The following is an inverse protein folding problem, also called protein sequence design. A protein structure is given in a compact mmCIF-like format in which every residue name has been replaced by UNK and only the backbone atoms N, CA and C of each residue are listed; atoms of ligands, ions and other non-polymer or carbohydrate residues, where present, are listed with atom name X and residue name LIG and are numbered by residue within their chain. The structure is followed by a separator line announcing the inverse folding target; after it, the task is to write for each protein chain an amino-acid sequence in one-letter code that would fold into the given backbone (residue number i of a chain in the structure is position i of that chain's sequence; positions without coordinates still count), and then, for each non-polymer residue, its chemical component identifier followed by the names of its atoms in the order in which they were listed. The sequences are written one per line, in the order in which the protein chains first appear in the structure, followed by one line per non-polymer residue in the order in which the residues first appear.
data_IF_288196094244
#
_entry.id   IF_288196094244
#
_cell.length_a   1.000
_cell.length_b   1.000
_cell.length_c   1.000
_cell.angle_alpha   90.00
_cell.angle_beta   90.00
_cell.angle_gamma   90.00
#
_symmetry.space_group_name_H-M   'P 1'
#
loop_
_entity.id
_entity.type
_entity.pdbx_description
1 polymer ?
#
# COMPACT_ATOMS: atom_id res chain seq x y z
N UNK A 1 -27.06 -14.51 20.94
CA UNK A 1 -26.02 -13.92 19.40
C UNK A 1 -24.65 -13.66 20.46
N UNK A 2 -23.59 -14.25 19.86
CA UNK A 2 -22.57 -13.93 20.56
C UNK A 2 -21.32 -12.58 19.67
N UNK A 3 -21.11 -12.13 20.36
CA UNK A 3 -20.32 -10.46 20.17
C UNK A 3 -19.56 -10.96 18.77
N UNK A 4 -19.42 -12.14 18.45
CA UNK A 4 -17.89 -12.45 17.40
C UNK A 4 -18.72 -12.26 15.92
N UNK A 5 -19.69 -12.09 15.70
CA UNK A 5 -20.58 -11.76 14.12
C UNK A 5 -20.45 -10.83 13.31
N UNK A 6 -19.63 -9.69 13.84
CA UNK A 6 -19.36 -8.34 13.16
C UNK A 6 -18.10 -8.06 12.90
N UNK A 7 -17.17 -8.90 13.37
CA UNK A 7 -15.77 -8.61 13.28
C UNK A 7 -15.26 -9.50 11.59
N UNK A 8 -14.82 -7.39 10.36
CA UNK A 8 -14.55 -8.05 9.66
C UNK A 8 -13.16 -9.25 9.90
N UNK A 9 -13.39 -10.19 8.71
CA UNK A 9 -11.82 -11.35 9.41
C UNK A 9 -10.68 -10.24 8.67
N UNK A 10 -10.28 -9.13 7.92
CA UNK A 10 -9.49 -8.50 7.73
C UNK A 10 -9.07 -7.62 8.74
N UNK A 11 -9.67 -7.48 9.88
CA UNK A 11 -9.20 -6.35 10.92
C UNK A 11 -8.69 -7.38 11.99
N UNK A 12 -8.39 -8.67 11.94
CA UNK A 12 -7.70 -9.62 12.81
C UNK A 12 -6.41 -10.01 12.22
N UNK A 13 -6.74 -9.57 10.72
CA UNK A 13 -5.51 -10.05 9.93
C UNK A 13 -4.35 -9.15 10.10
N UNK A 14 -2.90 -9.36 10.18
CA UNK A 14 -1.40 -8.98 10.92
C UNK A 14 -0.90 -9.01 9.42
N UNK A 15 -1.12 -10.50 8.73
CA UNK A 15 -0.17 -10.26 7.80
C UNK A 15 -0.98 -10.80 6.37
N UNK A 16 -0.42 -10.40 5.07
CA UNK A 16 -1.30 -11.11 3.86
C UNK A 16 -0.17 -11.46 2.99
N UNK A 17 -0.11 -12.45 2.26
CA UNK A 17 0.69 -12.48 0.97
C UNK A 17 0.75 -11.74 -0.28
N UNK A 18 1.91 -10.61 -0.64
CA UNK A 18 2.56 -10.15 -1.29
C UNK A 18 1.77 -10.06 -2.56
N UNK A 19 1.54 -10.94 -3.10
CA UNK A 19 0.44 -11.47 -4.44
C UNK A 19 -1.04 -11.39 -4.30
N UNK A 20 -1.63 -11.28 -2.96
CA UNK A 20 -2.67 -11.18 -2.50
C UNK A 20 -2.99 -9.66 -2.48
N UNK A 21 -1.94 -9.17 -1.75
CA UNK A 21 -2.11 -7.58 -2.07
C UNK A 21 -1.81 -6.78 -3.12
N UNK A 22 -1.52 -6.95 -4.27
CA UNK A 22 -1.01 -6.50 -5.52
C UNK A 22 -2.68 -6.53 -6.43
N UNK A 23 -3.53 -7.72 -5.81
CA UNK A 23 -4.90 -7.55 -6.21
C UNK A 23 -5.21 -7.00 -5.99
N UNK A 24 -5.21 -6.49 -4.79
CA UNK A 24 -6.61 -5.21 -4.49
C UNK A 24 -6.02 -3.82 -4.94
N UNK A 25 -7.20 -3.37 -5.56
CA UNK A 25 -6.63 -2.21 -6.03
C UNK A 25 -6.89 -1.19 -5.07
N UNK A 26 -5.38 -0.55 -5.27
CA UNK A 26 -4.75 0.59 -4.47
C UNK A 26 -5.79 2.16 -4.07
N UNK A 27 -6.31 2.78 -3.38
CA UNK A 27 -6.60 3.75 -3.19
C UNK A 27 -6.47 4.82 -4.06
N UNK A 28 -5.18 4.66 -4.41
CA UNK A 28 -4.71 5.65 -5.29
C UNK A 28 -5.06 5.84 -6.52
N UNK A 29 -5.57 4.63 -6.75
CA UNK A 29 -6.24 4.38 -8.25
C UNK A 29 -7.81 4.79 -8.64
N UNK A 30 -8.11 6.46 -8.12
CA UNK A 30 -8.87 7.52 -8.62
C UNK A 30 -8.63 7.46 -9.89
N UNK A 31 -9.37 6.36 -11.19
CA UNK A 31 -9.37 6.65 -12.49
C UNK A 31 -9.94 8.13 -12.93
N UNK A 32 -10.25 8.63 -12.22
CA UNK A 32 -10.65 10.09 -12.39
C UNK A 32 -9.07 10.91 -12.41
N UNK A 33 -8.55 11.35 -11.43
CA UNK A 33 -7.10 11.49 -11.44
C UNK A 33 -6.00 11.36 -12.91
N UNK A 34 -6.22 10.29 -13.49
CA UNK A 34 -5.78 9.76 -14.31
C UNK A 34 -6.58 9.99 -15.98
N UNK A 35 -7.92 10.34 -15.94
CA UNK A 35 -8.40 10.03 -16.75
C UNK A 35 -8.30 11.56 -17.69
N UNK A 36 -7.56 12.75 -17.18
CA UNK A 36 -7.26 14.11 -17.60
C UNK A 36 -5.93 14.19 -18.17
N UNK A 37 -5.01 13.03 -17.97
CA UNK A 37 -4.00 12.71 -19.02
C UNK A 37 -4.05 11.83 -20.14
N UNK A 38 -5.14 11.69 -20.81
CA UNK A 38 -5.38 10.67 -22.15
C UNK A 38 -5.21 9.80 -22.12
N UNK A 39 -4.12 8.57 -21.49
CA UNK A 39 -3.71 7.42 -21.26
C UNK A 39 -4.16 6.90 -20.53
N UNK A 40 -4.91 5.66 -20.41
CA UNK A 40 -5.50 4.76 -19.75
C UNK A 40 -4.41 3.72 -18.63
N UNK A 41 -3.98 4.28 -17.84
CA UNK A 41 -3.02 3.47 -16.98
C UNK A 41 -4.14 2.11 -16.66
N UNK A 42 -3.28 1.43 -16.67
CA UNK A 42 -4.36 -0.16 -16.29
C UNK A 42 -3.50 -0.24 -14.89
N UNK A 43 -4.18 -0.86 -14.45
CA UNK A 43 -3.79 -1.51 -13.03
C UNK A 43 -1.77 -1.92 -12.93
N UNK A 44 -1.98 -2.60 -13.92
CA UNK A 44 -0.58 -3.80 -13.91
C UNK A 44 0.49 -2.49 -14.49
N UNK A 45 0.12 -1.32 -15.28
CA UNK A 45 1.52 -0.07 -15.68
C UNK A 45 1.19 0.37 -14.05
N UNK A 46 0.50 0.71 -13.48
CA UNK A 46 0.52 1.54 -11.94
C UNK A 46 1.49 0.38 -11.08
N UNK A 47 0.97 -0.77 -10.97
CA UNK A 47 2.02 -1.68 -10.24
C UNK A 47 3.46 -1.96 -10.68
N UNK A 48 3.53 -1.82 -12.45
CA UNK A 48 5.06 -1.68 -12.54
C UNK A 48 5.82 -0.79 -12.48
N UNK A 49 4.83 0.80 -12.24
CA UNK A 49 5.44 2.08 -11.98
C UNK A 49 5.86 1.92 -10.44
N UNK A 50 5.38 0.96 -9.65
CA UNK A 50 5.64 1.40 -8.62
C UNK A 50 6.85 0.22 -8.10
N UNK A 51 6.71 -0.49 -8.54
CA UNK A 51 8.42 -1.39 -9.03
C UNK A 51 9.39 -0.74 -9.38
N UNK A 52 9.37 -0.33 -10.08
CA UNK A 52 10.37 0.56 -11.26
C UNK A 52 10.96 1.70 -9.99
N UNK A 53 9.71 2.43 -9.35
CA UNK A 53 10.41 3.67 -8.45
C UNK A 53 11.25 2.59 -7.14
N UNK A 54 10.54 1.59 -6.76
CA UNK A 54 10.90 0.77 -5.26
C UNK A 54 12.27 0.39 -6.06
N UNK A 55 12.66 -0.14 -7.20
CA UNK A 55 14.13 -0.30 -7.98
C UNK A 55 14.92 0.77 -7.79
N UNK A 56 14.00 2.00 -8.27
CA UNK A 56 15.13 3.20 -8.32
C UNK A 56 15.73 3.38 -6.78
N UNK A 57 17.17 3.91 -6.61
CA UNK A 57 18.32 4.60 -5.90
C UNK A 57 17.50 5.92 -5.49
N UNK A 58 16.50 6.32 -5.34
CA UNK A 58 15.78 7.62 -5.12
C UNK A 58 16.97 8.90 -4.20
N UNK A 59 17.52 9.42 -4.20
CA UNK A 59 18.33 10.09 -3.37
C UNK A 59 17.19 10.46 -2.22
N UNK A 60 17.05 9.92 -1.47
CA UNK A 60 16.08 10.28 -0.03
C UNK A 60 17.19 10.92 0.78
N UNK A 61 16.69 12.60 0.52
CA UNK A 61 17.57 13.58 1.22
C UNK A 61 18.27 13.41 2.17
N UNK A 62 19.42 13.46 2.83
CA UNK A 62 20.04 13.23 4.04
C UNK A 62 20.45 11.54 4.36
N UNK A 63 20.49 10.83 3.16
CA UNK A 63 21.05 8.88 3.40
C UNK A 63 21.97 8.81 2.23
N UNK A 64 23.07 8.97 3.28
CA UNK A 64 24.39 8.19 2.17
C UNK A 64 24.59 6.57 2.54
N UNK A 65 24.11 6.11 1.44
CA UNK A 65 24.55 4.51 1.23
C UNK A 65 23.69 3.53 1.93
N UNK A 66 22.66 2.74 1.52
CA UNK A 66 23.08 1.91 0.51
C UNK A 66 21.82 0.79 -0.54
N UNK A 67 21.49 1.21 -1.50
CA UNK A 67 20.64 0.22 -2.02
C UNK A 67 19.01 0.88 -2.34
N UNK A 68 18.22 0.42 -3.39
CA UNK A 68 16.85 0.58 -3.48
C UNK A 68 15.69 0.05 -2.09
N UNK A 69 14.89 0.39 -2.46
CA UNK A 69 13.75 -0.16 -1.32
C UNK A 69 13.92 -1.40 -1.53
N UNK A 70 13.55 -2.06 -2.64
CA UNK A 70 13.28 -3.43 -3.43
C UNK A 70 14.69 -4.38 -2.66
N UNK A 71 15.67 -3.57 -2.76
CA UNK A 71 17.05 -4.29 -2.17
C UNK A 71 16.75 -4.81 -0.88
N UNK A 72 16.71 -3.52 -0.30
CA UNK A 72 16.22 -3.41 1.31
C UNK A 72 14.61 -4.80 1.66
N UNK A 73 14.07 -4.72 0.74
CA UNK A 73 13.11 -5.61 1.05
C UNK A 73 13.68 -7.06 0.77
N UNK A 74 14.50 -7.21 -0.23
CA UNK A 74 14.76 -8.74 -0.36
C UNK A 74 16.13 -9.28 0.94
N UNK A 75 16.60 -8.14 1.35
CA UNK A 75 17.46 -8.56 2.30
C UNK A 75 16.39 -8.95 3.56
N UNK A 76 15.68 -8.25 3.98
CA UNK A 76 15.37 -8.23 5.49
C UNK A 76 13.66 -8.09 5.12
N UNK A 77 13.23 -8.30 4.36
CA UNK A 77 11.47 -8.91 4.28
C UNK A 77 10.78 -7.24 4.75
N UNK A 78 9.42 -7.07 4.39
CA UNK A 78 8.76 -5.81 4.63
C UNK A 78 8.79 -5.67 6.24
N UNK A 79 9.60 -4.87 6.57
CA UNK A 79 9.82 -4.21 8.32
C UNK A 79 8.47 -3.35 8.26
N UNK A 80 8.18 -2.66 7.48
CA UNK A 80 6.99 -1.27 8.00
C UNK A 80 5.97 -1.64 7.63
N UNK A 81 5.14 -1.81 8.11
CA UNK A 81 3.55 -2.37 8.09
C UNK A 81 2.84 -1.73 7.01
N UNK A 82 2.08 -2.31 6.04
CA UNK A 82 1.63 -1.79 4.64
C UNK A 82 0.08 -1.23 5.64
N UNK A 83 -0.36 -0.04 5.16
CA UNK A 83 -1.46 0.92 6.04
C UNK A 83 -2.86 0.37 4.78
N UNK A 84 -4.00 -0.24 5.42
CA UNK A 84 -4.94 -0.59 4.65
C UNK A 84 -6.02 -0.31 5.62
N UNK A 85 -7.37 0.14 4.41
CA UNK A 85 -8.51 0.29 5.40
C UNK A 85 -9.57 -0.67 5.02
N UNK A 86 -9.96 -1.27 6.25
CA UNK A 86 -10.77 -2.36 6.35
C UNK A 86 -12.39 -2.37 6.10
N UNK A 87 -12.82 -0.96 5.68
CA UNK A 87 -14.25 -0.88 5.63
C UNK A 87 -14.71 -1.14 4.23
N UNK A 88 -14.04 -0.80 3.40
CA UNK A 88 -14.64 -1.21 1.77
C UNK A 88 -13.84 -1.74 0.91
N UNK A 89 -13.66 -3.35 1.64
CA UNK A 89 -13.26 -4.05 0.98
C UNK A 89 -11.44 -4.46 1.06
N UNK A 90 -10.75 -3.47 1.83
CA UNK A 90 -9.74 -3.84 2.37
C UNK A 90 -8.67 -2.67 1.73
N UNK A 91 -8.79 -1.69 1.22
CA UNK A 91 -8.16 -0.27 0.40
C UNK A 91 -7.25 -0.61 0.81
N UNK A 92 -6.00 -0.24 0.17
CA UNK A 92 -4.51 -0.06 0.78
C UNK A 92 -3.92 1.52 0.66
N UNK A 93 -3.48 1.97 1.60
CA UNK A 93 -3.64 3.74 1.61
C UNK A 93 -2.34 4.41 1.41
N UNK A 94 -1.29 3.51 2.22
CA UNK A 94 0.20 3.28 2.09
C UNK A 94 0.94 2.15 1.99
N UNK A 95 1.80 1.86 1.05
CA UNK A 95 2.78 1.17 0.84
C UNK A 95 2.93 -0.05 -0.38
N UNK A 96 2.25 0.99 -1.18
CA UNK A 96 2.40 0.49 -2.96
C UNK A 96 4.18 -0.24 -3.48
N UNK A 97 4.83 0.67 -3.05
CA UNK A 97 6.02 0.28 -3.34
C UNK A 97 6.56 -1.10 -2.80
N UNK A 98 6.39 -1.28 -1.36
CA UNK A 98 6.52 -2.20 -0.19
C UNK A 98 5.89 -3.82 -1.46
N UNK A 99 4.77 -3.58 -1.82
CA UNK A 99 4.09 -4.65 -1.86
C UNK A 99 4.48 -5.09 -3.57
N UNK A 100 4.64 -3.91 -4.24
CA UNK A 100 4.90 -4.17 -5.82
C UNK A 100 6.22 -4.84 -5.42
N UNK A 101 7.38 -4.42 -4.64
CA UNK A 101 8.68 -4.96 -4.43
C UNK A 101 8.60 -6.23 -3.72
N UNK A 102 7.62 -6.88 -2.71
CA UNK A 102 7.58 -7.91 -2.04
C UNK A 102 7.07 -9.00 -2.97
N UNK A 103 6.38 -8.60 -4.02
CA UNK A 103 5.27 -9.61 -4.47
C UNK A 103 6.50 -9.66 -5.86
N UNK A 104 7.45 -8.99 -6.28
CA UNK A 104 8.20 -9.17 -7.52
C UNK A 104 9.32 -10.14 -6.94
N UNK A 105 9.78 -9.80 -5.88
CA UNK A 105 10.87 -11.15 -4.59
C UNK A 105 10.05 -12.40 -4.81
N UNK A 106 8.89 -12.25 -3.74
CA UNK A 106 8.24 -13.44 -3.47
C UNK A 106 6.77 -13.31 -3.65
N UNK A 107 6.26 -13.84 -4.46
CA UNK A 107 4.51 -13.44 -3.92
C UNK A 107 3.83 -13.93 -2.74
N UNK A 108 4.63 -15.12 -2.34
CA UNK A 108 4.27 -15.52 -1.21
C UNK A 108 4.53 -15.10 0.36
N UNK A 109 5.56 -13.99 -0.10
CA UNK A 109 6.38 -13.10 1.55
C UNK A 109 4.84 -12.95 1.90
N UNK A 110 5.34 -12.94 3.32
CA UNK A 110 4.24 -12.02 4.44
C UNK A 110 4.32 -11.00 4.76
N UNK A 111 3.16 -9.79 4.42
CA UNK A 111 3.60 -8.63 4.38
C UNK A 111 2.66 -8.13 5.61
N UNK A 112 3.70 -7.28 6.72
CA UNK A 112 2.67 -6.64 7.92
C UNK A 112 1.64 -6.14 7.53
N UNK A 113 0.35 -5.76 7.98
CA UNK A 113 -0.68 -4.88 7.92
C UNK A 113 -0.85 -4.17 8.71
N UNK A 114 -1.39 -2.62 9.07
CA UNK A 114 -1.89 -1.99 9.87
C UNK A 114 -3.18 -1.22 9.50
N UNK A 115 -3.97 -2.22 9.71
CA UNK A 115 -5.45 -1.52 9.68
C UNK A 115 -5.73 -0.04 10.57
N UNK A 116 -6.11 1.12 9.59
CA UNK A 116 -6.31 2.58 10.10
C UNK A 116 -7.57 2.78 10.18
N UNK A 117 -8.19 2.50 11.56
CA UNK A 117 -9.80 2.35 11.40
C UNK A 117 -10.16 3.40 11.13
N UNK A 118 -11.76 3.22 10.99
CA UNK A 118 -12.31 4.80 10.35
C UNK A 118 -12.00 5.68 11.36
N UNK A 119 -11.34 6.18 12.46
CA UNK A 119 -10.95 7.10 13.07
C UNK A 119 -10.07 7.70 12.29
N UNK A 120 -9.42 7.64 11.41
CA UNK A 120 -8.40 8.65 10.94
C UNK A 120 -9.10 9.41 9.58
N UNK A 121 -10.36 9.17 9.47
CA UNK A 121 -11.20 10.47 8.99
C UNK A 121 -11.68 11.90 8.82
N UNK A 122 -11.52 12.38 10.77
CA UNK A 122 -11.57 13.25 11.39
C UNK A 122 -10.58 13.99 11.50
N UNK A 123 -9.21 14.12 10.59
CA UNK A 123 -8.28 15.42 10.63
C UNK A 123 -8.49 16.59 9.30
N UNK A 124 -9.40 16.14 8.25
CA UNK A 124 -8.86 17.14 7.21
C UNK A 124 -10.14 18.66 7.32
N UNK A 125 -10.46 18.75 8.49
CA UNK A 125 -11.52 20.10 8.37
C UNK A 125 -10.93 21.02 8.19
N UNK A 126 -10.97 21.52 6.98
CA UNK A 126 -10.26 22.76 6.39
C UNK A 126 -11.07 23.65 7.39
N UNK A 127 -9.98 24.71 7.44
CA UNK A 127 -9.42 25.87 8.40
C UNK A 127 -9.67 26.67 7.34
N UNK A 128 -11.12 27.01 7.24
CA UNK A 128 -11.45 28.03 6.08
C UNK A 128 -11.92 29.58 6.88
N UNK A 129 -10.66 30.28 7.35
CA UNK A 129 -10.70 31.57 8.23
C UNK A 129 -11.35 32.58 6.85
N UNK A 130 -12.64 33.34 7.28
CA UNK A 130 -12.60 34.84 7.26
C UNK A 130 -12.16 35.95 7.79
#
# INVERSE_FOLDING_TARGET
MSSSDRLNPMQLQMFMPAGELIKKVPNDFIPHHYAESGDPHTEEEMWANKLREAKSIAPRRGVQFGGSLHEAIAAEGVLEPVRVHVGDGGVILDGHHRIAAAADIDPTMEVPMKNIGSAHQRGRKQHKIP
#
